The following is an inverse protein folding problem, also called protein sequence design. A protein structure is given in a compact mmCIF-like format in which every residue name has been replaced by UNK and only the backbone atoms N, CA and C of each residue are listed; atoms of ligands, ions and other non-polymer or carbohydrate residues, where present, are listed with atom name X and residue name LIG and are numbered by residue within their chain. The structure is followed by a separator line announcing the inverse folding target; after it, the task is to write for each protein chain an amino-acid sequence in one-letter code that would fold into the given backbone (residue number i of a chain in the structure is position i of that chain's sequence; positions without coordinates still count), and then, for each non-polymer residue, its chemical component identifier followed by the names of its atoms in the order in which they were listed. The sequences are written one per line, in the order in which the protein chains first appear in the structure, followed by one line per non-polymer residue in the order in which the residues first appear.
data_IF_122646910349
#
_entry.id   IF_122646910349
#
_cell.length_a   1.000
_cell.length_b   1.000
_cell.length_c   1.000
_cell.angle_alpha   90.00
_cell.angle_beta   90.00
_cell.angle_gamma   90.00
#
_symmetry.space_group_name_H-M   'P 1'
#
loop_
_entity.id
_entity.type
_entity.pdbx_description
1 polymer ?
#
# COMPACT_ATOMS: atom_id res chain seq x y z
N UNK A 1 13.30 12.36 12.62
CA UNK A 1 12.38 10.81 12.92
C UNK A 1 11.96 9.67 11.83
N UNK A 2 12.81 8.41 12.11
CA UNK A 2 12.97 8.34 10.78
C UNK A 2 11.05 7.30 10.41
N UNK A 3 11.03 7.51 8.95
CA UNK A 3 10.24 7.29 8.88
C UNK A 3 9.80 5.71 8.62
N UNK A 4 8.50 4.95 9.09
CA UNK A 4 8.86 3.45 8.67
C UNK A 4 8.61 3.53 7.73
N UNK A 5 8.50 1.91 7.01
CA UNK A 5 8.07 1.08 5.61
C UNK A 5 6.52 1.18 5.69
N UNK A 6 6.17 0.77 7.19
CA UNK A 6 4.71 0.85 6.97
C UNK A 6 3.95 2.45 6.82
N UNK A 7 4.55 2.97 7.53
CA UNK A 7 4.30 4.52 7.36
C UNK A 7 4.41 5.18 5.81
N UNK A 8 5.22 4.80 5.38
CA UNK A 8 5.47 5.38 3.85
C UNK A 8 4.79 4.77 3.07
N UNK A 9 3.80 3.46 3.50
CA UNK A 9 2.96 3.07 2.68
C UNK A 9 1.50 3.19 2.97
N UNK A 10 0.97 3.45 4.00
CA UNK A 10 -0.21 4.03 4.36
C UNK A 10 -0.49 5.27 4.34
N UNK A 11 0.68 6.36 4.31
CA UNK A 11 0.40 7.61 3.53
C UNK A 11 -0.04 7.28 2.33
N UNK A 12 0.62 7.03 1.53
CA UNK A 12 0.89 6.76 -0.38
C UNK A 12 -0.67 6.54 -0.22
N UNK A 13 -0.87 5.23 0.10
CA UNK A 13 -2.66 4.57 0.03
C UNK A 13 -3.40 5.63 0.34
N UNK A 14 -3.60 6.48 1.33
CA UNK A 14 -4.11 6.80 1.90
C UNK A 14 -4.81 8.18 1.34
N UNK A 15 -3.96 8.61 0.40
CA UNK A 15 -3.94 9.67 -0.08
C UNK A 15 -4.02 9.55 -1.78
N UNK A 16 -4.57 8.65 -1.80
CA UNK A 16 -4.88 8.17 -3.07
C UNK A 16 -6.14 8.78 -3.14
N UNK A 17 -6.73 9.01 -4.15
CA UNK A 17 -8.09 9.22 -4.74
C UNK A 17 -8.78 8.36 -5.69
N UNK A 18 -10.22 8.52 -5.40
CA UNK A 18 -11.41 7.71 -6.20
C UNK A 18 -11.16 6.22 -5.75
N UNK A 19 -10.79 5.34 -6.57
CA UNK A 19 -11.00 3.58 -6.96
C UNK A 19 -9.67 3.80 -7.57
N UNK A 20 -8.89 2.77 -6.78
CA UNK A 20 -7.60 2.74 -7.23
C UNK A 20 -7.32 0.92 -6.58
N UNK A 21 -6.46 0.36 -8.02
CA UNK A 21 -6.50 -0.65 -8.18
C UNK A 21 -5.58 -1.58 -7.38
N UNK A 22 -4.76 -2.51 -6.93
CA UNK A 22 -3.77 -3.17 -6.55
C UNK A 22 -2.54 -3.16 -7.19
N UNK A 23 -2.56 -2.73 -8.13
CA UNK A 23 -1.46 -2.34 -9.49
C UNK A 23 -1.11 -0.70 -9.10
N UNK A 24 -2.23 -0.08 -9.09
CA UNK A 24 -2.13 1.38 -8.94
C UNK A 24 -1.19 1.41 -7.32
N UNK A 25 -1.79 0.75 -6.66
CA UNK A 25 -0.86 0.68 -5.13
C UNK A 25 0.74 0.66 -5.79
N UNK A 26 0.76 -0.63 -6.22
CA UNK A 26 2.34 -0.98 -6.68
C UNK A 26 2.94 0.11 -7.13
N UNK A 27 2.79 0.05 -8.37
CA UNK A 27 3.35 1.73 -9.31
C UNK A 27 3.64 2.92 -8.54
N UNK A 28 2.84 3.52 -7.11
CA UNK A 28 2.80 4.48 -6.94
C UNK A 28 3.81 3.87 -5.45
N UNK A 29 3.96 3.40 -4.90
CA UNK A 29 4.43 2.91 -3.55
C UNK A 29 6.12 1.91 -3.99
N UNK A 30 6.05 1.20 -4.82
CA UNK A 30 7.41 0.28 -5.35
C UNK A 30 8.74 1.34 -5.50
N UNK A 31 8.12 3.01 -6.18
CA UNK A 31 9.71 3.78 -5.93
C UNK A 31 10.02 4.16 -5.05
N UNK A 32 9.37 4.18 -4.00
CA UNK A 32 9.51 4.86 -2.75
C UNK A 32 10.22 3.63 -1.90
N UNK A 33 9.98 2.26 -1.86
CA UNK A 33 10.67 1.24 -1.08
C UNK A 33 11.56 0.32 -1.39
N UNK A 34 11.28 0.53 -2.93
CA UNK A 34 12.37 -0.92 -3.32
C UNK A 34 13.46 -1.02 -3.08
N UNK A 35 14.42 -0.20 -2.77
CA UNK A 35 15.37 0.09 -2.31
C UNK A 35 16.01 -0.93 -0.67
N UNK A 36 14.92 -0.80 -0.02
CA UNK A 36 14.96 -1.33 1.35
C UNK A 36 14.73 -2.83 1.23
N UNK A 37 14.61 -3.78 0.00
CA UNK A 37 13.77 -5.12 -0.40
C UNK A 37 14.77 -5.56 -1.20
N UNK A 38 15.01 -6.86 -1.03
CA UNK A 38 16.19 -7.20 -1.90
C UNK A 38 15.66 -8.02 -3.28
N UNK A 39 14.45 -8.32 -3.10
CA UNK A 39 13.96 -8.36 -4.44
C UNK A 39 12.28 -8.31 -4.34
N UNK A 40 11.59 -8.22 -5.24
CA UNK A 40 10.05 -7.88 -5.85
C UNK A 40 9.35 -8.20 -5.40
N UNK A 41 9.36 -9.81 -5.29
CA UNK A 41 8.39 -10.65 -4.48
C UNK A 41 8.30 -10.42 -2.94
N UNK A 42 9.31 -10.21 -2.11
CA UNK A 42 9.69 -10.07 -0.77
C UNK A 42 8.20 -8.09 -0.78
N UNK A 43 8.69 -7.97 -1.77
CA UNK A 43 8.30 -5.95 -1.46
C UNK A 43 7.02 -6.08 -1.87
N UNK A 44 6.28 -7.03 -2.29
CA UNK A 44 5.07 -7.22 -3.15
C UNK A 44 3.83 -7.99 -1.90
N UNK A 45 4.38 -9.11 -0.81
CA UNK A 45 4.09 -9.50 0.07
C UNK A 45 4.17 -8.42 1.32
N UNK A 46 4.89 -7.55 1.52
CA UNK A 46 4.94 -6.72 2.46
C UNK A 46 3.31 -5.88 2.16
N UNK A 47 3.43 -5.38 0.71
CA UNK A 47 2.83 -4.33 0.68
C UNK A 47 1.39 -5.06 0.66
N UNK A 48 1.01 -6.16 0.40
CA UNK A 48 -0.18 -6.69 0.70
C UNK A 48 -0.40 -7.03 2.08
N UNK A 49 0.07 -7.28 2.45
CA UNK A 49 -0.02 -7.21 4.09
C UNK A 49 -0.33 -6.09 4.70
N UNK A 50 0.51 -4.61 4.52
CA UNK A 50 0.22 -3.25 4.70
C UNK A 50 -1.22 -3.38 4.45
N UNK A 51 -1.75 -3.42 3.20
CA UNK A 51 -2.84 -3.12 2.35
C UNK A 51 -4.06 -4.01 3.48
N UNK A 52 -3.82 -5.08 3.69
CA UNK A 52 -4.59 -5.96 4.71
C UNK A 52 -5.14 -5.36 5.68
N UNK A 53 -4.17 -5.01 6.01
CA UNK A 53 -4.34 -4.31 7.78
C UNK A 53 -4.81 -3.42 7.80
N UNK A 54 -4.58 -2.27 6.75
CA UNK A 54 -5.35 -0.98 6.46
C UNK A 54 -7.30 -1.56 6.07
N UNK A 55 -7.52 -2.53 5.26
CA UNK A 55 -8.72 -2.63 5.79
C UNK A 55 -9.42 -3.30 6.86
N UNK A 56 -8.51 -4.21 7.62
CA UNK A 56 -8.81 -4.29 8.73
C UNK A 56 -8.96 -3.58 9.87
N UNK A 57 -8.70 -2.03 9.39
CA UNK A 57 -8.82 -0.72 10.31
C UNK A 57 -9.99 -0.11 9.95
N UNK A 58 -10.45 -0.27 8.98
CA UNK A 58 -11.46 0.41 8.22
C UNK A 58 -10.94 1.77 7.69
N UNK A 59 -9.96 1.73 7.31
CA UNK A 59 -8.90 3.10 6.95
C UNK A 59 -9.11 2.86 5.63
N UNK A 60 -9.54 1.79 4.95
CA UNK A 60 -9.47 1.11 3.73
C UNK A 60 -10.39 0.37 2.79
N UNK A 61 -11.12 1.08 2.05
CA UNK A 61 -12.72 0.26 1.68
C UNK A 61 -11.49 -1.40 0.80
N UNK A 62 -12.83 -2.01 0.23
CA UNK A 62 -12.01 -3.23 -0.75
C UNK A 62 -13.81 -3.60 -1.40
N UNK A 63 -13.45 -3.85 -2.69
CA UNK A 63 -14.24 -4.26 -3.76
C UNK A 63 -13.71 -5.75 -4.06
N UNK A 64 -14.12 -6.48 -5.05
CA UNK A 64 -13.40 -7.93 -5.73
C UNK A 64 -12.16 -6.99 -6.59
N UNK A 65 -12.34 -5.56 -7.00
CA UNK A 65 -10.91 -5.05 -7.99
C UNK A 65 -10.68 -4.34 -7.28
N UNK A 66 -11.57 -3.28 -6.77
CA UNK A 66 -10.86 -1.99 -6.08
C UNK A 66 -10.79 -1.76 -4.73
N UNK A 67 -9.68 -0.62 -4.39
CA UNK A 67 -9.88 -0.22 -3.22
C UNK A 67 -9.94 1.30 -3.52
N UNK A 68 -10.56 1.69 -2.29
CA UNK A 68 -10.93 3.25 -1.84
C UNK A 68 -10.86 3.62 -0.58
N UNK A 69 -10.37 4.81 -0.20
CA UNK A 69 -10.13 5.12 1.46
C UNK A 69 -11.43 5.79 1.88
N UNK A 70 -11.53 5.40 2.67
CA UNK A 70 -12.79 5.73 4.05
C UNK A 70 -12.90 6.91 4.41
#
# INVERSE_FOLDING_TARGET
MKETLGGIITVEVLTMRGKFTKKDILDTVVPKIKKHFPNREEMEKYISGKIDTLCEYGLLGKTSVYYFSL
#
